data_IF_435781180814
#
_entry.id   IF_435781180814
#
_cell.length_a   1.000
_cell.length_b   1.000
_cell.length_c   1.000
_cell.angle_alpha   90.00
_cell.angle_beta   90.00
_cell.angle_gamma   90.00
#
_symmetry.space_group_name_H-M   'P 1'
#
loop_
_entity.id
_entity.type
_entity.pdbx_description
1 polymer ?
2 polymer ?
3 water ?
#
# COMPACT_ATOMS: atom_id res chain seq x y z
N UNK A 26 -15.88 17.03 -3.87
CA UNK A 26 -15.72 16.30 -5.15
C UNK A 26 -15.23 14.85 -4.92
N UNK A 27 -14.48 14.35 -5.91
CA UNK A 27 -13.93 12.98 -5.98
C UNK A 27 -12.43 12.87 -5.56
N UNK A 28 -12.08 11.98 -4.63
CA UNK A 28 -12.33 10.54 -4.64
C UNK A 28 -13.53 9.70 -5.17
N UNK A 29 -13.07 8.76 -5.95
CA UNK A 29 -13.91 7.84 -6.62
C UNK A 29 -14.29 6.75 -5.66
N UNK A 30 -15.04 5.80 -6.17
CA UNK A 30 -15.55 4.84 -5.22
C UNK A 30 -14.47 3.88 -4.66
N UNK A 31 -13.43 3.55 -5.42
CA UNK A 31 -12.46 2.61 -4.88
C UNK A 31 -11.55 3.31 -3.82
N UNK A 32 -11.18 4.56 -4.07
CA UNK A 32 -10.47 5.35 -3.04
C UNK A 32 -11.21 5.33 -1.69
N UNK A 33 -12.55 5.59 -1.72
CA UNK A 33 -13.37 5.69 -0.46
C UNK A 33 -13.66 4.34 0.22
N UNK A 34 -13.98 3.31 -0.57
CA UNK A 34 -14.24 1.93 -0.07
C UNK A 34 -13.01 1.42 0.67
N UNK A 35 -11.81 1.64 0.10
CA UNK A 35 -10.55 1.36 0.83
C UNK A 35 -10.37 2.18 2.10
N UNK A 36 -10.67 3.46 2.07
CA UNK A 36 -10.61 4.27 3.29
C UNK A 36 -11.58 3.78 4.37
N UNK A 37 -12.80 3.43 3.97
CA UNK A 37 -13.80 2.93 4.93
C UNK A 37 -13.36 1.57 5.46
N UNK A 38 -12.82 0.71 4.60
CA UNK A 38 -12.41 -0.64 5.04
C UNK A 38 -11.27 -0.55 6.07
N UNK A 39 -10.31 0.34 5.86
CA UNK A 39 -9.21 0.51 6.81
C UNK A 39 -9.72 1.06 8.17
N UNK A 40 -10.65 2.02 8.10
CA UNK A 40 -11.25 2.58 9.28
C UNK A 40 -12.03 1.54 10.06
N UNK A 41 -12.84 0.76 9.36
CA UNK A 41 -13.58 -0.34 9.97
C UNK A 41 -12.66 -1.35 10.66
N UNK A 42 -11.59 -1.76 9.97
CA UNK A 42 -10.69 -2.79 10.54
C UNK A 42 -9.95 -2.18 11.74
N UNK A 43 -9.53 -0.93 11.63
CA UNK A 43 -8.87 -0.24 12.73
C UNK A 43 -9.80 -0.13 13.97
N UNK A 44 -11.08 0.21 13.79
CA UNK A 44 -12.01 0.28 14.92
C UNK A 44 -12.13 -1.12 15.59
N UNK A 45 -12.31 -2.15 14.75
CA UNK A 45 -12.30 -3.53 15.21
C UNK A 45 -11.03 -3.88 15.99
N UNK A 46 -9.88 -3.36 15.56
CA UNK A 46 -8.65 -3.61 16.30
C UNK A 46 -8.63 -2.91 17.67
N UNK A 47 -9.23 -1.71 17.77
CA UNK A 47 -9.33 -0.97 19.06
C UNK A 47 -10.21 -1.70 20.08
N UNK A 48 -11.28 -2.34 19.57
CA UNK A 48 -12.24 -3.02 20.41
C UNK A 48 -11.72 -4.41 20.78
N UNK A 49 -11.34 -5.20 19.79
CA UNK A 49 -10.88 -6.57 20.06
C UNK A 49 -9.42 -6.70 20.50
N UNK A 50 -8.59 -5.67 20.30
CA UNK A 50 -7.13 -5.81 20.41
C UNK A 50 -6.46 -6.08 19.05
N UNK A 51 -5.25 -5.54 18.84
CA UNK A 51 -4.42 -5.78 17.64
C UNK A 51 -4.21 -7.24 17.33
N UNK A 52 -3.71 -7.97 18.32
CA UNK A 52 -3.31 -9.35 18.15
C UNK A 52 -4.50 -10.23 17.74
N UNK A 53 -5.68 -9.97 18.29
CA UNK A 53 -6.89 -10.76 17.97
C UNK A 53 -7.26 -10.60 16.50
N UNK A 54 -7.12 -9.38 16.00
CA UNK A 54 -7.44 -9.12 14.60
C UNK A 54 -6.32 -9.70 13.76
N UNK A 55 -5.08 -9.43 14.18
CA UNK A 55 -3.89 -9.98 13.49
C UNK A 55 -3.96 -11.46 13.23
N UNK A 56 -4.46 -12.23 14.21
CA UNK A 56 -4.54 -13.68 14.12
C UNK A 56 -5.37 -14.10 12.95
N UNK A 57 -6.36 -13.28 12.61
CA UNK A 57 -7.28 -13.58 11.50
C UNK A 57 -6.92 -12.91 10.12
N UNK A 58 -6.21 -11.77 10.14
CA UNK A 58 -5.99 -10.98 8.90
C UNK A 58 -4.53 -10.99 8.40
N UNK A 59 -3.60 -11.41 9.25
CA UNK A 59 -2.19 -11.37 8.91
C UNK A 59 -1.91 -12.45 7.88
N UNK A 60 -0.91 -12.17 7.04
CA UNK A 60 -0.33 -13.16 6.15
C UNK A 60 -0.14 -14.54 6.92
N UNK A 61 -0.44 -15.67 6.31
CA UNK A 61 -0.46 -16.93 7.06
C UNK A 61 0.92 -17.23 7.72
N UNK A 62 0.93 -17.62 8.99
CA UNK A 62 2.19 -17.82 9.71
C UNK A 62 2.53 -19.28 9.66
N UNK A 63 1.54 -20.06 9.19
CA UNK A 63 1.61 -21.48 9.18
C UNK A 63 1.05 -21.93 7.84
N UNK A 64 1.82 -22.77 7.10
CA UNK A 64 1.40 -23.30 5.79
C UNK A 64 0.03 -23.99 5.82
N UNK A 65 -0.38 -24.57 6.94
CA UNK A 65 -1.76 -25.12 7.06
C UNK A 65 -2.81 -24.03 6.78
N UNK A 66 -2.44 -22.76 7.01
CA UNK A 66 -3.34 -21.62 6.80
C UNK A 66 -3.31 -21.07 5.39
N UNK A 67 -2.58 -21.72 4.50
CA UNK A 67 -2.27 -21.13 3.18
C UNK A 67 -3.47 -20.98 2.25
N UNK A 68 -4.55 -21.68 2.54
CA UNK A 68 -5.75 -21.48 1.69
C UNK A 68 -6.72 -20.47 2.29
N UNK A 69 -6.32 -19.80 3.39
CA UNK A 69 -7.12 -18.68 3.89
C UNK A 69 -6.75 -17.41 3.06
N UNK A 70 -7.23 -17.41 1.80
CA UNK A 70 -6.80 -16.52 0.72
C UNK A 70 -6.97 -15.08 1.05
N UNK A 71 -7.95 -14.72 1.90
CA UNK A 71 -8.11 -13.28 2.24
C UNK A 71 -6.80 -12.66 2.81
N UNK A 72 -6.05 -13.48 3.54
CA UNK A 72 -4.89 -13.07 4.32
C UNK A 72 -3.77 -12.47 3.44
N UNK A 73 -3.69 -12.88 2.15
CA UNK A 73 -2.67 -12.30 1.23
C UNK A 73 -2.96 -10.83 0.90
N UNK A 74 -4.13 -10.35 1.26
CA UNK A 74 -4.51 -8.96 0.98
C UNK A 74 -4.92 -8.19 2.26
N UNK A 75 -5.53 -8.90 3.24
CA UNK A 75 -6.15 -8.24 4.37
C UNK A 75 -5.09 -7.63 5.32
N UNK A 76 -3.82 -8.05 5.21
CA UNK A 76 -2.72 -7.49 6.04
C UNK A 76 -2.65 -5.99 5.76
N UNK A 77 -3.03 -5.57 4.53
CA UNK A 77 -2.96 -4.12 4.12
C UNK A 77 -3.96 -3.23 4.86
N UNK A 78 -4.99 -3.82 5.46
CA UNK A 78 -6.07 -3.11 6.09
C UNK A 78 -5.80 -2.77 7.54
N UNK A 79 -4.76 -3.34 8.11
CA UNK A 79 -4.48 -3.23 9.53
C UNK A 79 -3.49 -2.11 9.81
N UNK A 80 -3.86 -1.27 10.78
CA UNK A 80 -2.97 -0.23 11.29
C UNK A 80 -2.89 -0.24 12.82
N UNK A 81 -1.78 0.25 13.34
CA UNK A 81 -1.38 0.01 14.73
C UNK A 81 -1.42 1.27 15.60
N UNK A 82 -1.88 2.39 15.04
CA UNK A 82 -2.09 3.67 15.75
C UNK A 82 -2.80 4.62 14.80
N UNK A 83 -3.35 5.68 15.36
CA UNK A 83 -4.06 6.62 14.56
C UNK A 83 -3.13 7.27 13.57
N UNK A 84 -1.89 7.47 13.98
CA UNK A 84 -0.90 8.07 13.11
C UNK A 84 -0.60 7.16 11.91
N UNK A 85 -0.46 5.86 12.20
CA UNK A 85 -0.29 4.83 11.18
C UNK A 85 -1.39 4.90 10.09
N UNK A 86 -2.65 4.88 10.49
CA UNK A 86 -3.75 4.91 9.54
C UNK A 86 -3.92 6.28 8.83
N UNK A 87 -3.86 7.38 9.59
CA UNK A 87 -3.98 8.74 8.99
C UNK A 87 -2.93 9.01 7.94
N UNK A 88 -1.68 8.65 8.25
CA UNK A 88 -0.58 8.93 7.36
C UNK A 88 -0.72 8.08 6.05
N UNK A 89 -1.02 6.76 6.16
CA UNK A 89 -1.30 5.91 4.97
C UNK A 89 -2.50 6.38 4.15
N UNK A 90 -3.61 6.73 4.83
CA UNK A 90 -4.85 7.17 4.16
C UNK A 90 -4.71 8.46 3.44
N UNK A 91 -3.93 9.38 4.02
CA UNK A 91 -3.56 10.61 3.38
C UNK A 91 -2.93 10.34 2.01
N UNK A 92 -1.79 9.63 2.04
CA UNK A 92 -1.14 9.24 0.83
C UNK A 92 -2.05 8.42 -0.12
N UNK A 93 -2.77 7.43 0.42
CA UNK A 93 -3.76 6.67 -0.38
C UNK A 93 -4.80 7.60 -1.08
N UNK A 94 -5.33 8.56 -0.32
CA UNK A 94 -6.43 9.43 -0.81
C UNK A 94 -5.82 10.32 -1.88
N UNK A 95 -4.63 10.88 -1.62
CA UNK A 95 -3.95 11.71 -2.62
C UNK A 95 -3.51 10.95 -3.88
N UNK A 96 -2.74 9.86 -3.70
CA UNK A 96 -2.24 9.17 -4.88
C UNK A 96 -3.31 8.26 -5.49
N UNK A 97 -4.07 7.55 -4.67
CA UNK A 97 -5.08 6.62 -5.19
C UNK A 97 -6.19 7.42 -5.84
N UNK A 98 -6.58 8.56 -5.22
CA UNK A 98 -7.63 9.42 -5.81
C UNK A 98 -7.20 9.88 -7.17
N UNK A 99 -5.92 10.26 -7.34
CA UNK A 99 -5.43 10.73 -8.65
C UNK A 99 -5.48 9.59 -9.68
N UNK A 100 -5.08 8.39 -9.29
CA UNK A 100 -5.04 7.29 -10.27
C UNK A 100 -6.51 7.02 -10.70
N UNK A 101 -7.41 6.92 -9.71
CA UNK A 101 -8.78 6.57 -9.99
C UNK A 101 -9.43 7.72 -10.79
N UNK A 102 -9.16 8.97 -10.46
CA UNK A 102 -9.73 10.09 -11.27
C UNK A 102 -9.32 10.06 -12.75
N UNK A 103 -8.01 9.95 -12.99
CA UNK A 103 -7.46 10.05 -14.34
C UNK A 103 -7.48 8.79 -15.14
N UNK A 104 -7.35 7.65 -14.47
CA UNK A 104 -7.15 6.40 -15.17
C UNK A 104 -8.24 5.40 -14.86
N UNK A 105 -9.13 5.76 -13.92
CA UNK A 105 -10.30 4.90 -13.58
C UNK A 105 -10.12 3.91 -12.45
N UNK A 106 -11.27 3.45 -11.97
CA UNK A 106 -11.39 2.52 -10.86
C UNK A 106 -10.71 1.15 -11.05
N UNK A 107 -10.90 0.54 -12.22
CA UNK A 107 -10.24 -0.78 -12.53
C UNK A 107 -8.70 -0.76 -12.44
N UNK A 108 -8.08 0.29 -12.96
CA UNK A 108 -6.64 0.54 -12.75
C UNK A 108 -6.17 0.63 -11.27
N UNK A 109 -6.83 1.44 -10.44
CA UNK A 109 -6.53 1.49 -9.00
C UNK A 109 -6.63 0.11 -8.31
N UNK A 110 -7.68 -0.64 -8.62
CA UNK A 110 -7.94 -1.97 -8.05
C UNK A 110 -6.75 -2.92 -8.34
N UNK A 111 -6.34 -2.96 -9.61
CA UNK A 111 -5.26 -3.85 -10.09
C UNK A 111 -3.94 -3.49 -9.41
N UNK A 112 -3.61 -2.20 -9.40
CA UNK A 112 -2.39 -1.71 -8.69
C UNK A 112 -2.42 -2.15 -7.22
N UNK A 113 -3.56 -1.97 -6.60
CA UNK A 113 -3.75 -2.33 -5.19
C UNK A 113 -3.60 -3.80 -4.90
N UNK A 114 -4.31 -4.62 -5.66
CA UNK A 114 -4.27 -6.10 -5.50
C UNK A 114 -2.85 -6.64 -5.71
N UNK A 115 -2.20 -6.18 -6.78
CA UNK A 115 -0.89 -6.75 -7.13
C UNK A 115 0.15 -6.27 -6.11
N UNK A 116 0.11 -4.98 -5.77
CA UNK A 116 1.11 -4.47 -4.85
C UNK A 116 0.89 -5.03 -3.44
N UNK A 117 -0.36 -5.28 -3.04
CA UNK A 117 -0.62 -5.83 -1.68
C UNK A 117 -0.11 -7.27 -1.63
N UNK A 118 -0.47 -8.07 -2.63
CA UNK A 118 -0.02 -9.44 -2.75
C UNK A 118 1.55 -9.53 -2.77
N UNK A 119 2.19 -8.77 -3.68
CA UNK A 119 3.65 -8.85 -3.82
C UNK A 119 4.48 -8.18 -2.68
N UNK A 120 4.01 -7.06 -2.14
CA UNK A 120 4.73 -6.45 -1.06
C UNK A 120 4.56 -7.25 0.22
N UNK A 121 3.39 -7.87 0.43
CA UNK A 121 3.21 -8.77 1.59
C UNK A 121 4.13 -10.02 1.46
N UNK A 122 4.21 -10.60 0.24
CA UNK A 122 5.07 -11.77 -0.04
C UNK A 122 6.53 -11.44 0.30
N UNK A 123 6.99 -10.29 -0.17
CA UNK A 123 8.37 -9.91 0.09
C UNK A 123 8.62 -9.55 1.57
N UNK A 124 7.63 -8.89 2.19
CA UNK A 124 7.76 -8.51 3.61
C UNK A 124 7.82 -9.77 4.50
N UNK A 125 6.93 -10.70 4.22
CA UNK A 125 6.94 -11.95 4.96
C UNK A 125 8.36 -12.66 4.87
N UNK A 126 8.99 -12.72 3.69
CA UNK A 126 10.38 -13.26 3.54
C UNK A 126 11.38 -12.44 4.36
N UNK A 127 11.24 -11.12 4.37
CA UNK A 127 12.25 -10.31 5.10
C UNK A 127 12.17 -10.51 6.60
N UNK A 128 10.96 -10.59 7.16
CA UNK A 128 10.77 -10.57 8.60
C UNK A 128 9.60 -11.44 9.08
N UNK A 129 9.05 -12.31 8.25
CA UNK A 129 7.98 -13.16 8.73
C UNK A 129 6.61 -12.50 8.61
N UNK A 130 5.58 -13.18 9.10
CA UNK A 130 4.16 -12.86 8.78
C UNK A 130 3.49 -11.70 9.59
N UNK A 131 4.09 -11.24 10.69
CA UNK A 131 3.45 -10.24 11.63
C UNK A 131 3.72 -8.80 11.27
N UNK A 132 2.94 -8.32 10.30
CA UNK A 132 3.02 -6.96 9.80
C UNK A 132 1.66 -6.53 9.30
N UNK A 133 1.48 -5.23 9.09
CA UNK A 133 0.26 -4.75 8.43
C UNK A 133 0.38 -3.31 8.01
N UNK A 134 -0.61 -2.83 7.24
CA UNK A 134 -0.63 -1.46 6.77
C UNK A 134 -0.58 -1.32 5.29
N UNK A 135 -1.10 -0.19 4.81
CA UNK A 135 -1.28 0.10 3.41
C UNK A 135 -0.01 0.62 2.74
N UNK A 136 1.10 0.70 3.48
CA UNK A 136 2.24 1.47 2.93
C UNK A 136 3.01 0.78 1.79
N UNK A 137 2.83 -0.53 1.66
CA UNK A 137 3.29 -1.29 0.45
C UNK A 137 2.50 -0.83 -0.75
N UNK A 138 1.18 -0.74 -0.58
CA UNK A 138 0.35 -0.20 -1.66
C UNK A 138 0.70 1.25 -1.93
N UNK A 139 0.96 2.04 -0.86
CA UNK A 139 1.34 3.45 -1.00
C UNK A 139 2.62 3.61 -1.86
N UNK A 140 3.64 2.81 -1.58
CA UNK A 140 4.88 2.91 -2.36
C UNK A 140 4.71 2.43 -3.81
N UNK A 141 3.84 1.44 -4.04
CA UNK A 141 3.48 1.13 -5.42
C UNK A 141 2.80 2.34 -6.09
N UNK A 142 1.89 3.03 -5.39
CA UNK A 142 1.22 4.19 -6.04
C UNK A 142 2.21 5.37 -6.28
N UNK A 143 3.13 5.59 -5.33
CA UNK A 143 4.23 6.59 -5.51
C UNK A 143 5.08 6.28 -6.77
N UNK A 144 5.51 5.01 -6.89
CA UNK A 144 6.25 4.51 -8.04
C UNK A 144 5.45 4.73 -9.33
N UNK A 145 4.17 4.37 -9.26
CA UNK A 145 3.32 4.38 -10.45
C UNK A 145 3.07 5.83 -10.95
N UNK A 146 2.58 6.69 -10.06
CA UNK A 146 2.24 8.08 -10.39
C UNK A 146 3.50 8.82 -10.90
N UNK A 147 4.63 8.72 -10.16
CA UNK A 147 5.91 9.31 -10.62
C UNK A 147 6.37 8.78 -12.02
N UNK A 148 6.56 7.46 -12.19
CA UNK A 148 7.07 6.98 -13.47
C UNK A 148 6.03 7.23 -14.60
N UNK A 149 4.74 7.03 -14.30
CA UNK A 149 3.72 7.27 -15.33
C UNK A 149 3.67 8.78 -15.72
N UNK A 150 3.79 9.68 -14.75
CA UNK A 150 3.69 11.09 -15.07
C UNK A 150 4.93 11.55 -15.82
N UNK A 151 6.06 10.85 -15.58
CA UNK A 151 7.29 11.15 -16.25
C UNK A 151 7.37 10.67 -17.69
N UNK A 152 6.94 9.44 -17.94
CA UNK A 152 7.08 8.88 -19.27
C UNK A 152 5.86 9.10 -20.12
N UNK A 153 4.73 9.34 -19.48
CA UNK A 153 3.47 9.46 -20.23
C UNK A 153 2.65 10.65 -19.66
N UNK A 154 3.21 11.89 -19.72
CA UNK A 154 2.59 13.08 -19.10
C UNK A 154 1.08 13.25 -19.39
N UNK A 155 0.65 12.89 -20.59
CA UNK A 155 -0.77 12.93 -20.99
C UNK A 155 -1.73 12.08 -20.13
N UNK A 156 -1.19 11.29 -19.19
CA UNK A 156 -2.02 10.53 -18.27
C UNK A 156 -2.72 11.52 -17.32
N UNK A 157 -2.12 12.70 -17.09
CA UNK A 157 -2.70 13.72 -16.23
C UNK A 157 -2.41 13.46 -14.78
N UNK A 158 -1.54 12.48 -14.48
CA UNK A 158 -1.05 12.30 -13.11
C UNK A 158 0.41 12.61 -13.06
N UNK A 159 0.91 13.02 -11.89
CA UNK A 159 2.37 13.15 -11.74
C UNK A 159 2.75 13.22 -10.28
N UNK A 160 4.01 12.96 -9.98
CA UNK A 160 4.43 13.12 -8.59
C UNK A 160 5.43 14.27 -8.48
N UNK A 161 5.07 15.32 -7.77
CA UNK A 161 5.93 16.49 -7.52
C UNK A 161 7.26 16.08 -6.93
N UNK A 162 8.30 16.84 -7.28
CA UNK A 162 9.66 16.66 -6.74
C UNK A 162 9.71 16.62 -5.23
N UNK A 163 8.92 17.48 -4.58
CA UNK A 163 8.84 17.52 -3.12
C UNK A 163 8.45 16.16 -2.56
N UNK A 164 7.38 15.59 -3.12
CA UNK A 164 6.87 14.27 -2.71
C UNK A 164 7.83 13.12 -3.04
N UNK A 165 8.53 13.23 -4.14
CA UNK A 165 9.60 12.29 -4.56
C UNK A 165 10.69 12.30 -3.49
N UNK A 166 10.97 13.50 -2.97
CA UNK A 166 11.96 13.72 -1.91
C UNK A 166 11.52 12.96 -0.67
N UNK A 167 10.31 13.22 -0.21
CA UNK A 167 9.85 12.62 1.00
C UNK A 167 9.84 11.09 0.86
N UNK A 168 9.37 10.59 -0.28
CA UNK A 168 9.36 9.13 -0.54
C UNK A 168 10.74 8.52 -0.31
N UNK A 169 11.77 9.15 -0.90
CA UNK A 169 13.15 8.68 -0.75
C UNK A 169 13.63 8.78 0.72
N UNK A 170 13.27 9.86 1.41
CA UNK A 170 13.62 9.99 2.83
C UNK A 170 12.90 8.93 3.67
N UNK A 171 11.62 8.69 3.34
CA UNK A 171 10.78 7.68 4.01
C UNK A 171 11.41 6.25 3.88
N UNK A 172 11.84 5.86 2.68
CA UNK A 172 12.44 4.52 2.47
C UNK A 172 13.70 4.34 3.31
N UNK A 173 14.65 5.27 3.16
CA UNK A 173 15.92 5.21 3.89
C UNK A 173 15.74 5.33 5.42
N UNK A 174 14.80 6.17 5.88
CA UNK A 174 14.40 6.20 7.31
C UNK A 174 14.00 4.83 7.85
N UNK A 175 13.41 3.99 6.98
CA UNK A 175 13.00 2.65 7.37
C UNK A 175 14.20 1.72 7.48
N UNK A 176 15.17 1.95 6.60
CA UNK A 176 16.46 1.25 6.64
C UNK A 176 17.18 1.43 7.97
N UNK A 177 17.00 2.60 8.59
CA UNK A 177 17.67 2.90 9.86
C UNK A 177 16.74 2.81 11.08
N UNK A 178 15.49 2.39 10.86
CA UNK A 178 14.46 2.33 11.91
C UNK A 178 14.41 3.56 12.83
N UNK A 179 14.12 4.74 12.27
CA UNK A 179 14.04 5.96 13.05
C UNK A 179 12.79 5.99 13.93
N UNK A 182 11.36 3.33 15.48
CA UNK A 182 10.26 2.75 14.64
C UNK A 182 10.66 1.41 14.01
N UNK A 183 9.72 0.80 13.29
CA UNK A 183 9.86 -0.58 12.84
C UNK A 183 9.12 -0.84 11.51
N UNK A 184 9.63 -0.25 10.43
CA UNK A 184 8.98 -0.33 9.11
C UNK A 184 9.07 -1.68 8.35
N UNK A 185 8.04 -1.97 7.57
CA UNK A 185 8.04 -3.07 6.61
C UNK A 185 8.88 -2.68 5.37
N UNK A 186 10.21 -2.80 5.54
CA UNK A 186 11.20 -2.38 4.53
C UNK A 186 11.11 -3.21 3.24
N UNK A 187 10.81 -4.51 3.38
CA UNK A 187 10.60 -5.35 2.18
C UNK A 187 9.35 -4.90 1.40
N UNK A 188 8.30 -4.60 2.15
CA UNK A 188 7.03 -4.12 1.57
C UNK A 188 7.26 -2.83 0.80
N UNK A 189 8.05 -1.88 1.37
CA UNK A 189 8.35 -0.58 0.69
C UNK A 189 9.05 -0.71 -0.64
N UNK A 190 10.18 -1.41 -0.62
CA UNK A 190 10.97 -1.58 -1.84
C UNK A 190 10.21 -2.42 -2.87
N UNK A 191 9.52 -3.48 -2.44
CA UNK A 191 8.79 -4.37 -3.37
C UNK A 191 7.59 -3.63 -3.99
N UNK A 192 6.88 -2.86 -3.15
CA UNK A 192 5.75 -2.03 -3.60
C UNK A 192 6.24 -1.05 -4.61
N UNK A 193 7.30 -0.31 -4.27
CA UNK A 193 7.92 0.63 -5.21
C UNK A 193 8.24 -0.01 -6.54
N UNK A 194 8.86 -1.20 -6.49
CA UNK A 194 9.29 -1.92 -7.74
C UNK A 194 8.07 -2.22 -8.57
N UNK A 195 7.03 -2.72 -7.90
CA UNK A 195 5.75 -3.09 -8.53
C UNK A 195 5.11 -1.92 -9.29
N UNK A 196 5.01 -0.76 -8.63
CA UNK A 196 4.44 0.45 -9.24
C UNK A 196 5.29 0.98 -10.41
N UNK A 197 6.62 0.98 -10.25
CA UNK A 197 7.53 1.38 -11.35
C UNK A 197 7.27 0.46 -12.55
N UNK A 198 7.28 -0.86 -12.31
CA UNK A 198 7.08 -1.85 -13.40
C UNK A 198 5.72 -1.70 -14.09
N UNK A 199 4.65 -1.57 -13.33
CA UNK A 199 3.30 -1.33 -13.97
C UNK A 199 3.23 -0.03 -14.78
N UNK A 200 3.80 1.06 -14.25
CA UNK A 200 3.84 2.32 -14.94
C UNK A 200 4.68 2.24 -16.21
N UNK A 201 5.83 1.55 -16.13
CA UNK A 201 6.68 1.34 -17.29
C UNK A 201 5.88 0.60 -18.39
N UNK A 202 5.31 -0.56 -18.04
CA UNK A 202 4.39 -1.29 -18.92
C UNK A 202 3.21 -0.44 -19.49
N UNK A 203 2.52 0.31 -18.64
CA UNK A 203 1.38 1.16 -19.06
C UNK A 203 1.82 2.32 -19.99
N UNK A 204 3.07 2.75 -19.86
CA UNK A 204 3.61 3.90 -20.56
C UNK A 204 4.10 3.52 -21.96
N UNK A 205 4.66 2.28 -22.16
CA UNK A 205 5.04 1.68 -23.41
C UNK A 205 3.85 1.76 -24.39
N UNK A 206 2.80 1.18 -23.92
CA UNK A 206 1.50 0.95 -24.46
C UNK A 206 0.80 2.17 -25.00
N UNK A 207 0.73 3.40 -24.27
CA UNK A 207 0.05 4.56 -24.73
C UNK A 207 -1.43 4.47 -24.49
N UNK B 1 5.29 -6.09 15.81
CA UNK B 1 4.82 -6.04 14.38
C UNK B 1 5.51 -4.92 13.56
N UNK B 2 5.79 -5.22 12.30
CA UNK B 2 6.33 -4.21 11.38
C UNK B 2 5.20 -3.43 10.66
N UNK B 3 5.48 -2.17 10.33
CA UNK B 3 4.45 -1.28 9.79
C UNK B 3 4.58 -1.18 8.26
#
# INVERSE_FOLDING_TARGET
>A
MGSSHHHHHHSSGLVPRGSHMAALRERAGPVTWVMMIACVVVFIAMQILGDQEVMLWLAWPFDPTLKFEFWRYFTHALMHFSLMHILFNLLWWWYLGGAVEKRLGSGKLIVITLISALLSGYVQQKFSGPWFGGLSGVVFALMGYVWLRGERDPQSGIYLQRGLIIFALIWIVAGWFDLFGMSMANGAHIAGLAVGLAMAFVDSLNARKRK
>B
VRM
#
